data_IF_086932298712
#
_entry.id   IF_086932298712
#
_cell.length_a   1.000
_cell.length_b   1.000
_cell.length_c   1.000
_cell.angle_alpha   90.00
_cell.angle_beta   90.00
_cell.angle_gamma   90.00
#
_symmetry.space_group_name_H-M   'P 1'
#
loop_
_entity.id
_entity.type
_entity.pdbx_description
1 polymer ?
#
# COMPACT_ATOMS: atom_id res chain seq x y z
N UNK A 1 -44.46 15.41 20.81
CA UNK A 1 -43.55 16.17 21.27
C UNK A 1 -42.00 15.76 20.62
N UNK A 2 -41.68 16.51 19.76
CA UNK A 2 -40.51 16.41 18.86
C UNK A 2 -38.84 16.24 19.34
N UNK A 3 -38.19 14.88 19.44
CA UNK A 3 -37.31 14.64 19.72
C UNK A 3 -36.26 14.39 18.71
N UNK A 4 -35.20 14.14 19.11
CA UNK A 4 -33.80 14.57 18.31
C UNK A 4 -33.18 13.14 18.84
N UNK A 5 -32.18 12.65 17.98
CA UNK A 5 -31.22 11.22 18.15
C UNK A 5 -30.62 12.28 18.72
N UNK A 6 -29.50 11.45 19.66
CA UNK A 6 -28.49 11.87 20.32
C UNK A 6 -27.75 10.70 20.02
N UNK A 7 -26.09 11.00 19.84
CA UNK A 7 -24.95 9.95 19.86
C UNK A 7 -23.95 10.06 21.26
N UNK A 8 -23.73 8.67 21.55
CA UNK A 8 -22.71 8.50 22.51
C UNK A 8 -21.23 8.19 22.23
N UNK A 9 -20.37 9.04 22.92
CA UNK A 9 -18.58 8.78 22.83
C UNK A 9 -18.50 7.23 22.39
N UNK A 10 -19.26 6.49 22.66
CA UNK A 10 -19.03 4.69 21.65
C UNK A 10 -19.32 4.80 20.37
N UNK A 11 -19.65 5.94 19.86
CA UNK A 11 -20.00 5.66 18.19
C UNK A 11 -18.66 5.75 17.51
N UNK A 12 -17.45 6.32 18.19
CA UNK A 12 -16.17 6.47 17.74
C UNK A 12 -15.78 5.67 18.37
N UNK A 13 -15.41 4.80 18.73
CA UNK A 13 -14.96 3.36 18.98
C UNK A 13 -15.59 2.05 17.85
N UNK A 14 -16.75 2.45 17.89
CA UNK A 14 -17.50 1.35 16.84
C UNK A 14 -16.97 2.05 15.28
N UNK A 15 -16.92 3.47 15.36
CA UNK A 15 -16.07 3.41 13.98
C UNK A 15 -14.80 2.94 13.62
N UNK A 16 -14.22 3.22 14.14
CA UNK A 16 -12.73 2.55 14.74
C UNK A 16 -12.66 0.93 14.85
N UNK A 17 -13.57 0.03 15.05
CA UNK A 17 -13.42 -1.65 15.19
C UNK A 17 -14.07 -1.78 14.21
N UNK A 18 -15.48 -1.39 14.29
CA UNK A 18 -16.59 -2.42 13.70
C UNK A 18 -16.09 -2.08 11.78
N UNK A 19 -15.43 -0.57 11.63
CA UNK A 19 -15.87 -0.29 10.12
C UNK A 19 -14.36 -1.03 9.51
N UNK A 20 -13.63 -1.53 10.14
CA UNK A 20 -12.06 -1.94 9.46
C UNK A 20 -12.30 -3.85 10.14
N UNK A 21 -12.03 -4.34 8.85
CA UNK A 21 -12.61 -5.58 8.82
C UNK A 21 -11.82 -6.54 10.11
N UNK A 22 -9.85 -6.09 9.70
CA UNK A 22 -8.95 -6.86 10.34
C UNK A 22 -7.51 -5.95 10.89
N UNK A 23 -6.68 -5.97 11.78
CA UNK A 23 -5.59 -5.25 12.17
C UNK A 23 -4.66 -5.44 10.75
N UNK A 24 -4.85 -6.20 9.69
CA UNK A 24 -3.66 -6.02 8.45
C UNK A 24 -4.13 -5.20 7.43
N UNK A 25 -5.40 -5.01 7.61
CA UNK A 25 -5.96 -4.01 6.88
C UNK A 25 -5.74 -2.44 7.37
N UNK A 26 -5.63 -2.32 8.56
CA UNK A 26 -5.61 -1.22 9.16
C UNK A 26 -3.91 -0.42 9.11
N UNK A 27 -3.57 -1.40 9.45
CA UNK A 27 -1.79 -1.19 8.94
C UNK A 27 -1.84 -0.85 7.35
N UNK A 28 -2.46 -1.94 6.30
CA UNK A 28 -2.50 -1.33 5.01
C UNK A 28 -3.00 0.08 4.78
N UNK A 29 -4.03 0.61 5.48
CA UNK A 29 -4.55 1.88 5.48
C UNK A 29 -3.55 3.18 5.86
N UNK A 30 -2.93 2.51 6.44
CA UNK A 30 -1.86 3.43 7.22
C UNK A 30 -0.82 3.96 6.38
N UNK A 31 -0.31 2.96 5.76
CA UNK A 31 0.95 2.16 4.65
C UNK A 31 0.08 3.02 3.39
N UNK A 32 -0.92 2.83 3.21
CA UNK A 32 -1.22 3.71 1.88
C UNK A 32 -1.37 5.13 2.04
N UNK A 33 -1.59 5.75 3.28
CA UNK A 33 -1.91 7.19 3.55
C UNK A 33 -0.30 8.00 3.81
N UNK A 34 0.51 7.37 3.83
CA UNK A 34 2.14 7.82 3.51
C UNK A 34 2.54 7.86 2.09
N UNK A 35 1.80 6.79 1.32
CA UNK A 35 2.14 6.95 -0.11
C UNK A 35 1.20 8.45 -1.16
N UNK A 36 -0.34 8.33 0.18
CA UNK A 36 -0.94 9.64 -0.48
C UNK A 36 -0.01 10.98 0.21
N UNK A 37 0.03 11.13 0.92
CA UNK A 37 1.06 11.81 1.50
C UNK A 37 2.72 12.72 0.41
N UNK A 38 2.20 11.51 -0.46
CA UNK A 38 3.46 11.88 -1.20
C UNK A 38 5.39 11.54 -1.07
N UNK A 39 4.96 10.16 0.23
CA UNK A 39 6.40 9.56 0.53
C UNK A 39 6.92 8.78 -0.63
N UNK A 40 8.43 9.02 -0.45
CA UNK A 40 9.13 8.17 -1.29
C UNK A 40 8.98 6.22 -0.21
N UNK A 41 9.35 6.87 1.17
CA UNK A 41 9.47 5.70 1.95
C UNK A 41 8.56 5.81 2.97
N UNK A 42 8.12 4.14 3.57
CA UNK A 42 7.45 4.01 4.81
C UNK A 42 8.11 3.19 5.10
N UNK A 43 8.18 3.28 6.48
CA UNK A 43 8.81 2.01 7.60
C UNK A 43 7.98 1.72 8.48
N UNK A 44 7.51 0.29 8.58
CA UNK A 44 6.40 -0.26 9.61
C UNK A 44 8.04 -1.04 10.42
N UNK A 45 7.72 -0.48 11.80
CA UNK A 45 8.70 -1.44 12.89
C UNK A 45 7.77 -2.03 13.76
N UNK A 46 7.79 -3.48 13.89
CA UNK A 46 7.39 -3.65 14.71
C UNK A 46 8.47 -4.14 16.29
N UNK A 47 7.72 -4.18 17.53
CA UNK A 47 8.50 -3.75 18.43
C UNK A 47 7.76 -5.14 19.51
N UNK A 48 9.03 -6.17 19.84
CA UNK A 48 8.43 -7.08 20.63
C UNK A 48 8.80 -7.19 21.67
N UNK A 49 8.82 -7.90 23.20
CA UNK A 49 9.55 -8.41 24.18
C UNK A 49 8.61 -9.53 24.75
N UNK A 50 9.56 -10.56 24.96
CA UNK A 50 9.86 -11.61 25.30
C UNK A 50 8.67 -12.22 23.84
N UNK A 51 8.89 -12.55 23.08
CA UNK A 51 7.69 -12.81 22.02
C UNK A 51 6.64 -12.81 21.58
N UNK A 52 6.39 -11.17 22.44
CA UNK A 52 4.92 -10.55 22.54
C UNK A 52 4.92 -9.77 21.72
N UNK A 53 4.27 -8.95 20.94
CA UNK A 53 3.91 -8.01 19.75
C UNK A 53 3.85 -6.50 21.58
N UNK A 54 4.80 -5.99 21.35
CA UNK A 54 3.87 -4.75 22.49
C UNK A 54 3.31 -3.19 21.72
N UNK A 55 4.32 -2.96 20.46
CA UNK A 55 4.28 -1.79 19.83
C UNK A 55 4.82 -2.01 18.81
N UNK A 56 4.05 -1.28 17.70
CA UNK A 56 3.77 -0.55 16.09
C UNK A 56 4.80 0.57 16.02
N UNK A 57 5.64 0.71 15.29
CA UNK A 57 5.29 2.48 14.39
C UNK A 57 5.75 2.38 13.16
N UNK A 58 4.65 2.98 12.51
CA UNK A 58 4.82 3.51 11.78
C UNK A 58 5.00 5.08 11.07
N UNK A 59 5.90 4.88 9.79
CA UNK A 59 6.74 6.54 9.91
C UNK A 59 6.92 6.63 8.36
N UNK A 60 6.80 7.68 7.77
CA UNK A 60 6.68 8.19 6.27
C UNK A 60 7.33 9.43 6.18
N UNK A 61 8.12 9.92 5.33
CA UNK A 61 8.91 10.74 4.88
C UNK A 61 8.03 11.87 3.64
N UNK A 62 6.61 11.72 4.28
CA UNK A 62 5.81 12.22 3.36
C UNK A 62 6.00 14.00 3.61
N UNK A 63 5.22 14.49 3.23
CA UNK A 63 4.56 15.94 3.07
C UNK A 63 4.39 16.25 4.68
N UNK A 64 3.86 15.59 5.79
CA UNK A 64 3.11 15.84 6.91
C UNK A 64 2.20 16.64 6.99
N UNK A 65 1.96 16.66 8.19
CA UNK A 65 0.70 17.82 8.26
C UNK A 65 0.51 18.01 9.78
N UNK A 66 0.74 19.79 9.53
CA UNK A 66 0.03 20.83 10.55
C UNK A 66 -0.28 20.53 11.67
N UNK A 67 -0.84 21.36 12.49
CA UNK A 67 -1.94 21.59 13.68
C UNK A 67 -3.20 21.74 12.93
N UNK A 68 -2.96 22.47 11.94
CA UNK A 68 -4.83 22.69 11.20
C UNK A 68 -4.98 21.79 10.61
N UNK A 69 -4.21 20.95 10.39
CA UNK A 69 -4.61 19.48 9.25
C UNK A 69 -4.78 18.65 10.25
N UNK A 70 -3.85 18.58 11.58
CA UNK A 70 -4.35 17.77 12.34
C UNK A 70 -5.96 18.20 12.74
N UNK A 71 -5.94 19.29 13.24
CA UNK A 71 -7.19 19.44 14.58
C UNK A 71 -8.65 19.38 12.79
N UNK A 72 -8.53 19.69 11.78
CA UNK A 72 -9.53 20.09 11.24
C UNK A 72 -9.78 18.67 10.00
N UNK A 73 -8.72 17.93 9.92
CA UNK A 73 -8.56 16.90 8.67
C UNK A 73 -8.22 15.39 9.56
N UNK A 74 -7.12 15.36 10.32
CA UNK A 74 -7.24 13.91 10.88
C UNK A 74 -7.80 13.89 11.90
N UNK A 75 -8.71 14.40 12.97
CA UNK A 75 -9.29 14.27 13.91
C UNK A 75 -10.68 14.11 13.32
N UNK A 76 -11.32 14.30 12.28
CA UNK A 76 -12.81 15.08 11.45
C UNK A 76 -12.72 13.54 10.57
N UNK A 77 -14.12 12.89 11.09
CA UNK A 77 -14.65 11.85 10.68
C UNK A 77 -15.49 11.93 9.45
N UNK A 78 -15.79 11.09 8.53
CA UNK A 78 -16.27 11.52 7.18
C UNK A 78 -16.22 13.01 6.74
N UNK A 79 -15.38 13.31 6.49
CA UNK A 79 -14.69 14.50 5.14
C UNK A 79 -15.08 13.89 4.01
N UNK A 80 -15.16 14.75 3.03
CA UNK A 80 -16.06 14.58 2.04
C UNK A 80 -14.52 14.91 0.54
N UNK A 81 -13.51 14.21 1.39
CA UNK A 81 -11.89 14.46 0.89
C UNK A 81 -11.49 14.08 -0.11
N UNK A 82 -12.46 12.77 -1.49
CA UNK A 82 -12.05 12.08 -2.16
C UNK A 82 -12.64 11.63 -3.09
N UNK A 83 -14.06 12.38 -3.36
CA UNK A 83 -15.01 11.90 -4.51
C UNK A 83 -14.61 12.34 -6.09
N UNK A 84 -13.66 12.51 -6.49
CA UNK A 84 -12.88 12.28 -8.03
C UNK A 84 -11.33 12.05 -7.53
N UNK A 85 -11.19 11.05 -9.13
CA UNK A 85 -9.85 10.69 -9.22
C UNK A 85 -9.40 11.38 -9.85
N UNK A 86 -8.72 12.16 -8.74
CA UNK A 86 -7.26 13.40 -8.85
C UNK A 86 -6.27 12.79 -8.57
N UNK A 87 -5.16 13.24 -9.33
CA UNK A 87 -3.51 13.19 -9.52
C UNK A 87 -3.66 13.87 -7.66
N UNK A 88 -2.83 13.44 -6.97
CA UNK A 88 -2.25 14.12 -5.65
C UNK A 88 -1.04 15.23 -5.76
N UNK A 89 -0.77 16.23 -5.09
CA UNK A 89 0.26 16.47 -5.14
C UNK A 89 1.88 16.63 -5.82
N UNK A 90 1.88 15.53 -5.80
CA UNK A 90 2.95 14.34 -6.84
C UNK A 90 2.46 13.96 -7.66
N UNK A 91 0.81 14.51 -8.29
CA UNK A 91 0.96 13.39 -9.71
C UNK A 91 0.56 12.07 -9.43
N UNK A 92 0.39 11.24 -8.11
CA UNK A 92 0.33 9.80 -7.65
C UNK A 92 -1.04 9.97 -8.06
N UNK A 93 -1.96 8.87 -8.28
CA UNK A 93 -3.53 8.80 -8.36
C UNK A 93 -3.75 8.05 -6.70
N UNK A 94 -4.88 8.54 -6.01
CA UNK A 94 -4.61 8.15 -4.13
C UNK A 94 -4.65 6.89 -4.60
N UNK A 95 -4.56 5.83 -3.14
CA UNK A 95 -4.77 4.33 -3.18
C UNK A 95 -5.59 4.49 -1.55
N UNK A 96 -6.05 5.61 -1.21
CA UNK A 96 -7.02 5.36 -0.22
C UNK A 96 -7.97 6.17 -0.16
N UNK A 97 -9.37 5.19 -0.65
CA UNK A 97 -10.66 5.00 -0.58
C UNK A 97 -11.01 6.07 0.04
N UNK A 98 -11.19 6.14 1.37
CA UNK A 98 -12.41 6.76 2.00
C UNK A 98 -11.52 7.29 3.87
N UNK A 99 -12.12 9.00 4.12
CA UNK A 99 -11.60 9.31 5.44
C UNK A 99 -11.63 9.03 6.27
N UNK A 100 -12.45 7.51 6.40
CA UNK A 100 -12.10 6.84 7.76
C UNK A 100 -10.89 5.48 8.09
N UNK A 101 -10.19 5.48 7.30
CA UNK A 101 -9.33 4.66 7.57
C UNK A 101 -8.33 4.80 8.14
N UNK A 102 -7.97 6.03 9.05
CA UNK A 102 -7.16 5.99 9.46
C UNK A 102 -7.83 6.19 11.02
N UNK A 103 -8.83 5.79 10.81
CA UNK A 103 -9.31 5.63 12.45
C UNK A 103 -9.19 4.03 12.83
N UNK A 104 -8.66 3.37 11.66
CA UNK A 104 -8.24 2.07 12.20
C UNK A 104 -7.29 1.86 12.94
N UNK A 105 -6.19 3.06 13.52
CA UNK A 105 -5.09 3.00 14.31
C UNK A 105 -6.16 2.66 15.87
N UNK A 106 -7.00 3.00 15.91
CA UNK A 106 -7.84 2.24 16.93
C UNK A 106 -8.12 1.17 17.18
N UNK A 107 -8.28 0.46 15.94
CA UNK A 107 -8.14 -1.14 16.01
C UNK A 107 -6.84 -1.85 16.52
N UNK A 108 -5.90 -1.22 16.19
CA UNK A 108 -4.90 -1.68 16.17
C UNK A 108 -4.25 -1.59 18.18
N UNK A 109 -4.35 -0.32 18.64
CA UNK A 109 -3.88 -0.37 20.13
C UNK A 109 -4.49 0.34 20.79
N UNK A 110 -4.60 0.80 21.95
CA UNK A 110 -5.63 1.54 23.29
C UNK A 110 -4.62 3.13 23.09
N UNK A 111 -2.70 2.60 23.19
CA UNK A 111 -2.46 4.12 23.16
C UNK A 111 -2.06 4.55 21.99
N UNK A 112 -2.48 5.88 21.32
CA UNK A 112 -1.88 6.18 19.64
C UNK A 112 -1.12 7.09 20.04
N UNK A 113 -0.19 7.84 19.44
CA UNK A 113 0.93 8.99 19.31
C UNK A 113 1.03 9.12 18.22
N UNK A 114 1.05 10.46 17.83
CA UNK A 114 1.31 11.14 15.70
C UNK A 114 2.34 11.77 16.30
N UNK A 115 3.37 11.99 15.70
CA UNK A 115 3.85 12.96 15.04
C UNK A 115 3.98 13.31 13.54
N UNK A 116 3.78 14.54 13.43
CA UNK A 116 4.02 15.13 12.14
C UNK A 116 4.36 16.57 11.74
N UNK A 117 5.28 16.38 10.97
CA UNK A 117 5.71 17.79 10.66
C UNK A 117 6.03 18.54 9.23
N UNK A 118 5.27 19.02 8.70
CA UNK A 118 5.64 19.86 7.21
C UNK A 118 6.91 20.98 7.14
N UNK A 119 7.09 21.21 6.04
CA UNK A 119 8.43 21.95 5.93
C UNK A 119 8.78 23.15 6.49
N UNK A 120 7.61 23.69 6.88
CA UNK A 120 7.40 25.63 7.23
C UNK A 120 7.04 25.54 8.67
N UNK A 121 6.36 24.05 9.05
CA UNK A 121 5.86 24.38 10.36
C UNK A 121 6.03 23.13 11.61
N UNK A 122 6.06 23.69 12.83
CA UNK A 122 6.52 23.19 14.04
C UNK A 122 6.24 21.45 13.99
N UNK A 123 6.94 21.20 14.45
CA UNK A 123 6.21 19.49 14.48
C UNK A 123 5.05 19.55 15.90
N UNK A 124 4.25 18.56 15.20
CA UNK A 124 3.03 18.36 16.31
C UNK A 124 2.99 17.53 16.42
N UNK A 125 2.74 17.17 17.40
CA UNK A 125 2.38 15.88 18.82
C UNK A 125 0.74 15.70 19.42
N UNK A 126 0.11 14.84 18.87
CA UNK A 126 -1.02 14.45 18.63
C UNK A 126 -1.06 12.86 19.78
N UNK A 127 -1.25 12.66 21.20
CA UNK A 127 -1.38 12.16 21.86
C UNK A 127 -2.90 11.47 21.84
N UNK A 128 -3.67 10.06 22.01
CA UNK A 128 -5.40 9.40 22.07
C UNK A 128 -4.66 8.42 23.13
N UNK A 129 -5.47 8.15 24.48
CA UNK A 129 -5.75 7.55 25.26
C UNK A 129 -7.08 6.74 24.97
N UNK A 130 -7.20 5.67 24.35
CA UNK A 130 -8.78 5.28 23.79
C UNK A 130 -9.20 5.06 25.51
N UNK A 131 -8.41 4.58 26.40
CA UNK A 131 -8.78 4.09 27.64
C UNK A 131 -9.74 4.93 28.74
N UNK A 132 -9.34 6.48 27.78
CA UNK A 132 -10.58 7.38 28.82
C UNK A 132 -11.80 7.46 27.94
N UNK A 133 -11.85 7.28 26.65
CA UNK A 133 -13.08 7.08 25.91
C UNK A 133 -14.14 6.30 26.43
N UNK A 134 -14.11 5.10 27.29
CA UNK A 134 -14.74 4.29 28.21
C UNK A 134 -15.51 5.01 29.47
N UNK A 135 -14.81 6.38 29.90
CA UNK A 135 -15.17 7.10 31.47
C UNK A 135 -15.82 8.28 30.68
N UNK A 136 -15.91 8.80 28.87
CA UNK A 136 -16.73 9.92 28.62
C UNK A 136 -18.27 9.71 28.78
N UNK A 137 -18.91 10.90 28.88
CA UNK A 137 -20.35 10.78 28.77
C UNK A 137 -21.26 10.91 27.99
N UNK A 138 -19.81 12.40 27.05
CA UNK A 138 -20.22 13.35 26.15
C UNK A 138 -19.35 12.93 24.82
N UNK A 139 -19.50 13.53 23.86
CA UNK A 139 -18.24 13.23 23.19
C UNK A 139 -17.24 14.64 23.18
N UNK A 140 -17.66 15.77 23.71
CA UNK A 140 -16.87 16.64 24.70
C UNK A 140 -16.05 16.22 25.26
N UNK A 141 -16.30 15.28 26.08
CA UNK A 141 -15.91 14.85 27.39
C UNK A 141 -14.28 14.51 26.68
N UNK A 142 -14.03 14.03 25.88
CA UNK A 142 -12.92 13.18 25.43
C UNK A 142 -11.61 14.30 24.67
N UNK A 143 -11.12 15.31 25.60
CA UNK A 143 -10.10 16.03 25.55
C UNK A 143 -8.81 15.01 24.20
N UNK A 144 -8.40 15.83 23.24
CA UNK A 144 -7.19 15.39 22.98
C UNK A 144 -6.19 16.34 23.05
N UNK A 145 -5.07 16.57 23.29
CA UNK A 145 -4.12 17.16 23.20
C UNK A 145 -3.16 17.20 21.99
N UNK A 146 -3.10 18.58 21.04
CA UNK A 146 -2.58 19.07 20.06
C UNK A 146 -1.17 19.55 20.56
N UNK A 147 -0.28 19.39 20.69
CA UNK A 147 0.98 20.08 21.08
C UNK A 147 1.80 20.51 19.48
N UNK A 148 1.97 21.83 20.01
CA UNK A 148 3.48 22.38 18.60
C UNK A 148 4.33 22.31 19.81
N UNK A 149 5.45 21.70 19.35
CA UNK A 149 7.25 21.37 19.32
C UNK A 149 7.89 22.17 19.41
N UNK A 150 8.29 22.75 20.22
CA UNK A 150 9.04 24.06 20.06
C UNK A 150 10.55 23.21 19.33
N UNK A 151 10.78 21.92 20.32
CA UNK A 151 12.43 21.56 20.16
C UNK A 151 11.44 20.23 19.22
N UNK A 152 11.38 19.89 18.00
CA UNK A 152 11.31 18.44 17.34
C UNK A 152 11.40 16.99 18.24
N UNK A 153 10.85 16.00 18.58
CA UNK A 153 11.02 15.24 19.39
C UNK A 153 11.25 14.17 17.95
N UNK A 154 11.04 13.88 16.72
CA UNK A 154 10.91 13.08 15.98
C UNK A 154 11.57 13.57 14.67
N UNK A 155 11.17 14.78 14.30
CA UNK A 155 11.98 15.31 13.22
C UNK A 155 12.85 16.39 12.96
N UNK A 156 13.80 16.16 12.10
CA UNK A 156 15.07 16.73 12.25
C UNK A 156 14.33 18.28 11.33
N UNK A 157 14.77 19.68 11.43
CA UNK A 157 14.40 20.96 11.11
C UNK A 157 13.96 20.89 9.93
N UNK A 158 14.97 20.00 8.98
CA UNK A 158 14.58 20.08 7.35
C UNK A 158 13.73 19.28 6.59
N UNK A 159 13.53 17.84 7.86
CA UNK A 159 12.63 16.50 7.29
C UNK A 159 10.90 17.05 7.79
N UNK A 160 10.40 16.35 6.77
CA UNK A 160 8.95 16.30 6.53
C UNK A 160 8.35 14.83 6.88
N UNK A 161 7.18 14.40 7.24
CA UNK A 161 6.76 12.92 7.45
C UNK A 161 5.21 13.18 8.31
N UNK A 162 5.13 11.64 8.28
CA UNK A 162 4.27 11.54 9.66
C UNK A 162 4.55 10.10 10.45
N UNK A 163 5.00 9.70 11.75
CA UNK A 163 5.04 8.98 12.67
C UNK A 163 4.26 8.43 13.41
N UNK A 164 3.39 7.18 13.39
CA UNK A 164 2.70 7.14 14.21
C UNK A 164 2.84 5.58 14.81
N UNK A 165 2.87 6.07 16.31
CA UNK A 165 3.60 5.05 17.66
C UNK A 165 2.18 4.16 17.75
N UNK A 166 1.87 3.11 18.01
CA UNK A 166 0.64 2.70 18.50
C UNK A 166 1.25 1.20 19.51
N UNK A 167 0.77 1.59 20.91
CA UNK A 167 0.75 0.94 22.24
C UNK A 167 -0.40 0.24 22.45
N UNK A 168 -0.11 -0.65 23.64
CA UNK A 168 -0.97 -1.30 24.18
C UNK A 168 -1.93 -2.28 23.25
N UNK A 169 -1.07 -3.31 22.29
CA UNK A 169 -2.30 -3.70 21.67
C UNK A 169 -3.10 -4.29 21.79
N UNK A 170 -4.56 -4.66 20.74
CA UNK A 170 -5.64 -4.67 21.52
C UNK A 170 -5.61 -6.40 20.99
N UNK A 171 -5.44 -6.70 19.70
CA UNK A 171 -5.34 -8.32 19.69
C UNK A 171 -4.16 -8.51 19.54
N UNK A 172 -3.99 -10.34 19.92
CA UNK A 172 -2.80 -11.14 19.97
C UNK A 172 -2.08 -11.33 18.44
N UNK A 173 -1.04 -11.32 18.29
CA UNK A 173 -0.58 -11.17 16.91
C UNK A 173 0.20 -12.70 16.78
N UNK A 174 -0.51 -13.75 16.32
CA UNK A 174 0.06 -14.92 15.95
C UNK A 174 0.82 -14.94 14.47
N UNK A 175 1.40 -16.10 14.85
CA UNK A 175 2.24 -15.90 13.26
C UNK A 175 1.63 -16.35 11.70
N UNK A 176 -0.07 -16.33 11.74
CA UNK A 176 -0.58 -16.56 10.75
C UNK A 176 -0.70 -14.78 10.86
N UNK A 177 -1.30 -14.16 11.75
CA UNK A 177 -1.58 -12.81 11.41
C UNK A 177 0.05 -11.90 10.84
N UNK A 178 0.74 -12.06 11.35
CA UNK A 178 2.23 -11.52 11.09
C UNK A 178 2.65 -11.61 9.90
N UNK A 179 2.44 -13.07 9.26
CA UNK A 179 2.58 -13.29 7.90
C UNK A 179 1.29 -12.30 6.76
N UNK A 180 0.33 -12.51 7.25
CA UNK A 180 -0.93 -11.54 6.60
C UNK A 180 -0.46 -10.10 6.09
N UNK A 181 0.09 -9.52 7.34
CA UNK A 181 0.09 -8.31 7.00
C UNK A 181 1.61 -7.94 6.17
N UNK A 182 2.89 -8.87 6.58
CA UNK A 182 3.86 -9.09 6.11
C UNK A 182 3.56 -9.34 4.26
N UNK A 183 2.62 -10.10 3.75
CA UNK A 183 2.36 -9.89 2.31
C UNK A 183 1.76 -8.94 2.08
N UNK A 184 0.56 -8.45 2.66
CA UNK A 184 0.07 -7.28 2.16
C UNK A 184 0.90 -5.25 2.35
N UNK A 185 1.52 -5.90 3.29
CA UNK A 185 2.75 -4.69 3.06
C UNK A 185 3.83 -4.79 2.13
N UNK A 186 4.04 -5.97 1.60
CA UNK A 186 5.23 -6.38 0.65
C UNK A 186 4.22 -5.87 -1.07
N UNK A 187 3.12 -6.26 -1.05
CA UNK A 187 1.98 -5.90 -2.06
C UNK A 187 2.46 -4.35 -2.58
N UNK A 188 2.69 -3.96 -1.95
CA UNK A 188 3.17 -2.19 -2.31
C UNK A 188 4.29 -2.03 -2.66
N UNK A 189 5.41 -2.69 -2.63
CA UNK A 189 6.68 -2.32 -3.46
C UNK A 189 6.05 -3.03 -4.41
N UNK A 190 6.97 -2.05 -5.80
CA UNK A 190 6.72 -2.23 -6.81
C UNK A 190 8.20 -3.35 -7.01
N UNK A 191 7.99 -4.58 -7.88
CA UNK A 191 8.83 -5.22 -8.56
C UNK A 191 9.99 -4.42 -9.66
N UNK A 192 9.31 -3.36 -10.04
CA UNK A 192 9.98 -2.79 -11.10
C UNK A 192 10.87 -1.26 -10.38
N UNK A 193 12.24 -1.57 -10.87
CA UNK A 193 13.01 -0.53 -9.91
C UNK A 193 13.15 0.83 -10.56
N UNK A 194 12.64 1.31 -11.64
CA UNK A 194 13.22 2.36 -12.41
C UNK A 194 12.02 3.20 -12.57
N UNK A 195 10.79 3.38 -12.10
CA UNK A 195 9.36 4.12 -12.24
C UNK A 195 9.92 5.57 -10.80
N UNK A 196 9.45 6.57 -11.99
CA UNK A 196 9.08 8.39 -11.20
C UNK A 196 8.31 8.62 -10.24
N UNK A 197 7.45 7.03 -9.89
CA UNK A 197 6.84 7.03 -9.04
C UNK A 197 7.11 5.62 -7.42
N UNK A 198 8.12 5.97 -7.18
CA UNK A 198 9.13 4.64 -6.37
C UNK A 198 8.37 5.50 -4.92
N UNK A 199 7.32 4.65 -4.40
CA UNK A 199 7.04 4.51 -2.87
C UNK A 199 7.44 3.03 -2.31
N UNK A 200 8.31 2.77 -1.30
CA UNK A 200 8.68 1.59 -1.03
C UNK A 200 8.58 1.09 0.59
N UNK A 201 7.87 0.20 1.02
CA UNK A 201 7.80 0.13 2.48
C UNK A 201 8.97 -0.53 2.96
N UNK A 202 9.45 -0.10 3.82
CA UNK A 202 10.50 -1.04 4.90
C UNK A 202 9.81 -1.38 5.95
N UNK A 203 9.61 -2.66 5.94
CA UNK A 203 9.62 -3.44 7.14
C UNK A 203 10.24 -4.10 8.12
N UNK A 204 10.16 -3.72 9.09
CA UNK A 204 11.78 -4.26 10.32
C UNK A 204 10.85 -4.48 11.77
N UNK A 205 11.67 -5.82 12.31
CA UNK A 205 11.27 -6.06 13.64
C UNK A 205 12.38 -6.10 14.82
N UNK A 206 12.63 -5.65 15.84
CA UNK A 206 13.55 -5.95 16.84
C UNK A 206 13.79 -7.36 16.63
N UNK A 207 12.57 -7.99 16.88
CA UNK A 207 12.79 -9.96 16.88
C UNK A 207 12.40 -10.08 15.68
N UNK A 208 13.28 -11.82 15.87
CA UNK A 208 13.07 -12.43 13.95
C UNK A 208 11.86 -12.97 13.91
N UNK A 209 10.68 -11.67 14.35
CA UNK A 209 8.91 -12.53 13.65
C UNK A 209 9.15 -12.58 12.62
N UNK A 210 9.51 -12.07 11.14
CA UNK A 210 9.33 -12.54 10.13
C UNK A 210 10.02 -13.85 9.89
N UNK A 211 10.75 -14.25 10.65
CA UNK A 211 11.67 -15.72 9.70
C UNK A 211 11.06 -16.57 9.13
N UNK A 212 11.68 -16.73 7.95
CA UNK A 212 11.62 -17.68 6.92
C UNK A 212 10.62 -16.79 6.49
N UNK A 213 10.32 -16.16 5.97
CA UNK A 213 9.33 -15.32 5.08
C UNK A 213 10.15 -14.59 3.97
N UNK A 214 9.55 -14.98 2.64
CA UNK A 214 10.55 -14.37 1.17
C UNK A 214 10.61 -12.89 1.63
N UNK A 215 12.06 -12.13 1.17
CA UNK A 215 11.76 -11.21 0.49
C UNK A 215 11.29 -10.81 -1.29
N UNK A 216 10.81 -9.42 -1.26
CA UNK A 216 10.58 -9.50 -2.90
C UNK A 216 11.24 -9.82 -3.55
N UNK A 217 12.86 -9.47 -3.64
CA UNK A 217 13.46 -10.15 -4.55
C UNK A 217 13.89 -11.46 -4.50
N UNK A 218 13.53 -12.09 -3.96
CA UNK A 218 13.22 -13.95 -3.22
C UNK A 218 12.40 -14.42 -4.62
N UNK A 219 10.98 -13.45 -4.01
CA UNK A 219 9.78 -14.17 -5.08
C UNK A 219 9.72 -13.70 -6.31
N UNK A 220 10.39 -12.80 -7.04
CA UNK A 220 11.06 -12.04 -8.26
C UNK A 220 12.19 -13.59 -8.61
N UNK A 221 13.01 -13.27 -8.03
CA UNK A 221 14.01 -14.22 -8.33
C UNK A 221 13.77 -15.67 -8.96
N UNK A 222 12.78 -16.52 -7.48
CA UNK A 222 12.68 -17.81 -7.32
C UNK A 222 11.24 -18.09 -8.04
N UNK A 223 10.53 -17.16 -8.19
CA UNK A 223 8.45 -17.05 -8.44
C UNK A 223 8.70 -16.77 -10.04
N UNK A 224 9.23 -15.79 -10.45
CA UNK A 224 8.85 -15.06 -11.85
C UNK A 224 9.31 -15.84 -13.17
N UNK A 225 9.07 -16.33 -14.20
CA UNK A 225 9.39 -17.13 -15.00
C UNK A 225 9.56 -15.91 -16.02
N UNK A 226 8.29 -15.21 -16.91
CA UNK A 226 8.07 -14.45 -17.59
C UNK A 226 8.55 -12.97 -17.33
N UNK A 227 9.50 -12.48 -18.04
CA UNK A 227 9.55 -10.46 -17.86
C UNK A 227 9.27 -10.10 -19.51
N UNK A 228 8.50 -8.95 -18.90
CA UNK A 228 8.22 -7.72 -20.58
C UNK A 228 8.94 -6.92 -20.01
N UNK A 229 8.46 -5.64 -20.94
CA UNK A 229 8.73 -4.31 -21.13
C UNK A 229 8.34 -4.01 -22.48
N UNK A 230 7.31 -3.14 -22.82
CA UNK A 230 6.95 -2.55 -23.45
C UNK A 230 6.10 -1.15 -24.03
N UNK A 231 6.50 -0.46 -24.80
CA UNK A 231 6.14 0.42 -25.04
C UNK A 231 5.18 0.93 -26.12
N UNK A 232 3.90 1.48 -26.00
CA UNK A 232 3.16 1.94 -27.36
C UNK A 232 2.62 3.28 -27.51
N UNK A 233 2.44 3.60 -28.80
CA UNK A 233 2.39 4.54 -29.20
C UNK A 233 1.79 4.97 -30.46
N UNK A 234 0.54 5.31 -30.78
CA UNK A 234 -0.16 5.63 -31.79
C UNK A 234 -0.66 4.18 -32.12
N UNK A 235 -0.62 3.47 -33.65
CA UNK A 235 -0.61 2.45 -33.57
C UNK A 235 -0.08 1.17 -33.41
N UNK A 236 1.14 1.66 -32.42
CA UNK A 236 2.26 0.79 -32.64
C UNK A 236 2.81 0.25 -31.47
N UNK A 237 3.71 -0.83 -31.52
CA UNK A 237 4.47 -1.15 -30.46
C UNK A 237 6.04 -0.42 -30.81
N UNK A 238 6.72 0.52 -29.62
CA UNK A 238 7.76 1.32 -30.39
C UNK A 238 9.40 0.48 -29.62
N UNK A 239 8.90 -0.30 -28.39
CA UNK A 239 10.00 -1.39 -27.62
C UNK A 239 9.14 -2.36 -27.07
N UNK A 240 9.62 -3.15 -27.51
CA UNK A 240 9.45 -4.36 -26.81
C UNK A 240 10.51 -5.17 -26.26
N UNK A 241 10.84 -5.77 -25.30
CA UNK A 241 11.88 -6.84 -24.49
C UNK A 241 10.53 -7.87 -23.74
N UNK A 242 11.37 -9.04 -23.95
CA UNK A 242 10.41 -10.17 -23.23
C UNK A 242 12.08 -11.20 -22.80
N UNK A 243 11.45 -11.82 -21.73
CA UNK A 243 12.77 -12.50 -21.47
C UNK A 243 12.08 -13.63 -20.76
N UNK A 244 12.12 -15.08 -21.41
CA UNK A 244 11.71 -16.32 -20.34
C UNK A 244 12.71 -16.92 -19.81
N UNK A 245 12.75 -16.60 -18.42
CA UNK A 245 13.89 -17.57 -17.52
C UNK A 245 13.18 -18.83 -16.42
N UNK A 246 13.29 -19.96 -17.05
CA UNK A 246 12.88 -21.05 -16.50
C UNK A 246 14.02 -20.63 -15.52
N UNK A 247 13.05 -21.67 -14.86
CA UNK A 247 13.75 -22.08 -12.99
C UNK A 247 15.07 -23.34 -13.49
N UNK A 248 15.62 -23.23 -12.08
CA UNK A 248 17.19 -23.94 -11.87
C UNK A 248 16.94 -25.28 -12.26
N UNK A 249 15.67 -25.73 -11.77
CA UNK A 249 14.41 -27.30 -11.70
C UNK A 249 14.29 -27.80 -12.90
N UNK A 250 13.98 -26.73 -13.85
CA UNK A 250 13.28 -27.00 -15.40
C UNK A 250 14.50 -27.09 -16.76
N UNK A 251 15.48 -28.10 -15.99
CA UNK A 251 16.93 -27.92 -16.53
C UNK A 251 16.84 -28.70 -18.12
N UNK A 252 15.40 -28.71 -18.72
CA UNK A 252 15.21 -29.13 -19.95
C UNK A 252 15.13 -28.38 -20.71
N UNK A 253 14.61 -27.13 -20.40
CA UNK A 253 14.29 -25.93 -21.29
C UNK A 253 15.21 -25.01 -20.84
N UNK A 254 15.15 -24.20 -22.26
CA UNK A 254 16.29 -23.12 -22.27
C UNK A 254 15.41 -21.67 -22.17
N UNK A 255 16.34 -21.08 -21.36
CA UNK A 255 15.51 -19.67 -21.64
C UNK A 255 15.30 -18.89 -23.14
N UNK A 256 14.79 -17.68 -23.29
CA UNK A 256 14.70 -17.53 -24.23
C UNK A 256 14.60 -15.64 -24.53
N UNK A 257 15.40 -15.13 -25.00
CA UNK A 257 14.87 -13.60 -25.11
C UNK A 257 14.50 -13.08 -26.26
N UNK A 258 13.75 -11.74 -26.54
CA UNK A 258 13.22 -11.56 -27.54
C UNK A 258 13.58 -10.27 -27.44
N UNK A 259 13.24 -8.93 -28.58
CA UNK A 259 13.50 -7.28 -28.75
C UNK A 259 12.44 -7.51 -29.80
N UNK A 260 12.31 -6.01 -30.34
CA UNK A 260 11.74 -5.55 -30.73
C UNK A 260 11.59 -6.11 -32.84
N UNK A 261 13.45 -6.62 -33.15
CA UNK A 261 13.55 -6.84 -34.02
C UNK A 261 13.22 -8.20 -34.09
N UNK A 262 12.80 -9.01 -33.26
CA UNK A 262 12.36 -10.75 -33.27
C UNK A 262 10.40 -10.49 -33.73
N UNK A 263 10.21 -9.44 -33.82
CA UNK A 263 8.61 -9.32 -34.22
C UNK A 263 8.38 -9.31 -35.56
N UNK A 264 7.47 -9.88 -36.40
CA UNK A 264 6.72 -9.79 -37.34
C UNK A 264 6.64 -8.52 -37.94
N UNK A 265 6.34 -7.83 -38.91
CA UNK A 265 6.14 -6.60 -39.28
C UNK A 265 4.59 -6.48 -38.89
N UNK A 266 4.06 -7.67 -39.16
CA UNK A 266 2.27 -7.61 -38.78
C UNK A 266 2.11 -7.69 -37.07
N UNK A 267 2.72 -8.08 -36.38
CA UNK A 267 2.99 -7.78 -35.11
C UNK A 267 3.43 -6.90 -34.10
N UNK A 268 3.84 -5.51 -34.77
CA UNK A 268 4.10 -4.43 -34.52
C UNK A 268 2.87 -3.59 -34.06
N UNK A 269 1.97 -3.90 -34.87
CA UNK A 269 0.26 -2.93 -34.97
C UNK A 269 -0.40 -3.44 -34.09
N UNK A 270 -0.96 -2.36 -33.13
CA UNK A 270 -2.19 -2.81 -32.12
C UNK A 270 -3.25 -3.27 -32.55
N UNK A 271 -3.63 -3.96 -32.22
CA UNK A 271 -4.97 -4.66 -32.52
C UNK A 271 -6.04 -5.44 -31.80
N UNK A 272 -7.54 -5.23 -31.45
CA UNK A 272 -8.62 -4.96 -30.52
C UNK A 272 -9.03 -6.57 -31.61
N UNK A 273 -9.88 -6.67 -30.39
CA UNK A 273 -11.09 -8.22 -30.58
C UNK A 273 -12.37 -7.52 -30.38
N UNK A 274 -13.14 -7.85 -31.31
CA UNK A 274 -15.13 -7.38 -30.50
C UNK A 274 -15.82 -8.10 -31.40
N UNK A 275 -16.74 -8.48 -30.56
CA UNK A 275 -18.14 -9.32 -31.36
C UNK A 275 -18.44 -8.41 -32.53
N UNK A 276 -18.81 -9.46 -33.53
CA UNK A 276 -19.55 -8.55 -34.69
C UNK A 276 -21.18 -9.00 -34.35
N UNK A 277 -21.75 -8.33 -34.89
CA UNK A 277 -23.23 -8.00 -33.92
C UNK A 277 -23.85 -9.17 -35.06
N UNK A 278 -24.59 -10.27 -33.81
CA UNK A 278 -24.99 -11.16 -34.32
C UNK A 278 -24.18 -12.45 -34.67
N UNK A 279 -23.26 -12.75 -34.70
CA UNK A 279 -22.13 -14.06 -34.09
C UNK A 279 -21.16 -13.92 -33.46
N UNK A 280 -21.31 -15.28 -32.34
CA UNK A 280 -20.04 -15.19 -31.75
C UNK A 280 -18.67 -15.21 -31.81
N UNK A 281 -18.27 -14.75 -33.31
CA UNK A 281 -17.04 -14.55 -33.57
C UNK A 281 -16.63 -13.57 -33.69
N UNK A 282 -14.98 -13.14 -32.86
CA UNK A 282 -14.61 -12.08 -32.85
C UNK A 282 -13.53 -11.99 -34.32
N UNK A 283 -13.81 -10.39 -34.09
CA UNK A 283 -13.18 -10.16 -35.34
C UNK A 283 -12.23 -8.86 -35.15
N UNK A 284 -11.26 -8.86 -35.64
CA UNK A 284 -10.35 -7.61 -35.56
C UNK A 284 -10.02 -6.76 -35.58
N UNK A 285 -9.57 -5.40 -35.01
CA UNK A 285 -9.90 -4.14 -35.84
C UNK A 285 -8.29 -3.21 -35.30
N UNK A 286 -8.07 -2.38 -36.06
CA UNK A 286 -7.08 -1.43 -35.31
C UNK A 286 -7.13 -0.94 -34.47
N UNK A 287 -6.08 -0.57 -33.48
CA UNK A 287 -6.27 0.01 -32.38
C UNK A 287 -5.29 1.14 -32.82
N UNK A 288 -5.67 2.42 -32.90
CA UNK A 288 -5.10 3.37 -32.35
C UNK A 288 -4.84 4.47 -31.14
N UNK A 289 -3.52 4.99 -30.20
CA UNK A 289 -4.20 5.62 -29.23
C UNK A 289 -4.26 6.55 -29.04
N UNK A 290 -4.05 7.25 -30.09
CA UNK A 290 -3.62 8.97 -30.50
C UNK A 290 -5.23 9.24 -30.68
N UNK A 291 -6.00 8.36 -31.61
CA UNK A 291 -7.13 8.52 -32.02
C UNK A 291 -8.36 8.63 -30.60
N UNK A 292 -8.20 7.60 -29.77
CA UNK A 292 -8.69 7.39 -28.41
C UNK A 292 -8.56 8.37 -27.50
N UNK A 293 -7.20 9.17 -27.77
CA UNK A 293 -6.77 10.27 -26.48
C UNK A 293 -6.26 9.69 -25.43
N UNK A 294 -5.39 8.21 -25.78
CA UNK A 294 -4.83 7.50 -24.61
C UNK A 294 -3.44 7.98 -24.14
N UNK A 295 -2.56 8.65 -25.35
CA UNK A 295 -1.11 8.61 -25.43
C UNK A 295 -0.37 7.78 -25.14
N UNK A 296 0.98 7.71 -25.04
CA UNK A 296 1.85 6.82 -25.12
C UNK A 296 1.91 5.68 -23.59
N UNK A 297 1.97 4.64 -23.80
CA UNK A 297 1.56 3.88 -22.65
C UNK A 297 2.67 3.04 -22.56
N UNK A 298 3.46 2.49 -21.29
CA UNK A 298 4.57 2.01 -21.02
C UNK A 298 4.12 1.47 -19.98
N UNK A 299 4.11 0.14 -19.95
CA UNK A 299 4.43 -0.89 -18.80
C UNK A 299 5.52 -2.24 -18.58
N UNK A 300 5.79 -2.45 -17.66
CA UNK A 300 6.71 -3.82 -17.18
C UNK A 300 6.03 -4.99 -16.85
N UNK A 301 5.79 -6.31 -16.86
CA UNK A 301 5.12 -7.59 -16.88
C UNK A 301 6.11 -8.41 -15.62
N UNK A 302 5.76 -9.00 -14.91
CA UNK A 302 6.38 -10.51 -14.37
C UNK A 302 5.41 -11.48 -14.48
N UNK A 303 5.25 -12.63 -15.26
CA UNK A 303 4.49 -13.31 -14.66
C UNK A 303 4.50 -14.77 -14.41
N UNK A 304 3.72 -14.55 -13.49
CA UNK A 304 4.18 -16.36 -12.62
C UNK A 304 3.27 -17.41 -13.03
N UNK A 305 3.61 -18.98 -12.68
CA UNK A 305 2.92 -19.87 -13.02
C UNK A 305 2.25 -20.21 -11.62
N UNK A 306 0.98 -20.25 -11.68
CA UNK A 306 0.26 -20.44 -10.67
C UNK A 306 -0.40 -22.45 -10.70
N UNK A 307 0.12 -23.51 -11.50
CA UNK A 307 0.43 -24.74 -11.57
C UNK A 307 0.56 -25.47 -10.61
N UNK A 308 0.11 -25.84 -9.71
CA UNK A 308 0.58 -26.86 -8.67
C UNK A 308 1.29 -28.26 -8.97
N UNK A 309 1.47 -28.62 -10.08
CA UNK A 309 2.35 -29.49 -10.58
C UNK A 309 3.48 -29.26 -11.07
N UNK A 310 3.51 -28.12 -11.41
CA UNK A 310 4.79 -26.86 -11.95
C UNK A 310 5.19 -26.69 -10.61
N UNK A 311 4.79 -26.02 -9.32
CA UNK A 311 5.25 -25.78 -8.66
C UNK A 311 6.07 -26.53 -7.42
N UNK A 312 5.52 -27.75 -7.86
CA UNK A 312 6.88 -28.74 -7.37
C UNK A 312 8.01 -28.69 -7.71
N UNK A 313 8.59 -28.15 -8.77
CA UNK A 313 9.51 -28.34 -9.49
C UNK A 313 9.92 -26.98 -8.78
N UNK A 314 9.65 -25.67 -8.33
CA UNK A 314 10.36 -24.66 -7.39
C UNK A 314 11.04 -24.99 -6.51
N UNK A 315 12.24 -24.53 -6.86
CA UNK A 315 13.33 -25.40 -5.43
C UNK A 315 13.30 -24.20 -4.17
N UNK A 316 12.72 -23.32 -4.73
CA UNK A 316 12.08 -22.43 -3.27
C UNK A 316 11.54 -23.55 -2.23
N UNK A 317 11.23 -23.39 -1.06
CA UNK A 317 10.33 -23.76 0.17
C UNK A 317 8.95 -23.41 -0.69
N UNK A 318 8.18 -24.43 -0.27
CA UNK A 318 6.80 -24.30 -0.57
C UNK A 318 6.11 -22.81 0.22
N UNK A 319 7.03 -22.13 1.35
CA UNK A 319 6.48 -20.95 1.85
C UNK A 319 7.13 -19.85 0.91
N UNK A 320 7.48 -19.50 -0.19
CA UNK A 320 7.81 -18.45 -0.75
C UNK A 320 6.39 -18.02 -1.61
N UNK A 321 5.66 -19.24 -2.47
CA UNK A 321 4.76 -18.93 -2.95
C UNK A 321 3.43 -18.58 -2.92
N UNK A 322 3.39 -18.88 -1.35
CA UNK A 322 1.81 -18.96 -0.43
C UNK A 322 1.74 -17.91 -0.47
N UNK A 323 2.42 -16.60 -0.50
CA UNK A 323 2.64 -14.83 -0.69
C UNK A 323 1.99 -14.03 -2.16
N UNK A 324 1.95 -14.76 -3.00
CA UNK A 324 1.61 -14.67 -4.27
C UNK A 324 -0.45 -15.09 -4.62
#
# INVERSE_FOLDING_TARGET
MKQHFSITPRIIAHFGEDLIKNESIAILELVKNSYDACATECKVEFYSRNKELEKIVISDNGFGMNANIIKNVWLVVGTNHKKNAKKNQCGRYPLGEKGIGRLGVHKLGKKIRLFSKTINDKEVELSIDWTELENAKQIDDFDIDVIENTVPKQYSKNNTGTTIIIEELKSKWDRRQIREIYRNLLSLNSPFADNNDSFKVDIWSNENIFEGLPKLEDIIANGGLYFGSCILNGNRIKKFNYEFRPWSSLNKIDGRKLNLSNLGEQDLYLKGLKEEDGKKKLVEYEIDLDELQIGEIEFDIIIFEKDAVIFNYVNAEKKVLAII
#
